data_IF_239811553134
#
_entry.id   IF_239811553134
#
_cell.length_a   1.000
_cell.length_b   1.000
_cell.length_c   1.000
_cell.angle_alpha   90.00
_cell.angle_beta   90.00
_cell.angle_gamma   90.00
#
_symmetry.space_group_name_H-M   'P 1'
#
loop_
_entity.id
_entity.type
_entity.pdbx_description
1 polymer ?
#
# COMPACT_ATOMS: atom_id res chain seq x y z
N UNK A 1 4.01 7.28 -18.49
CA UNK A 1 3.86 6.09 -18.29
C UNK A 1 5.18 5.34 -18.08
N UNK A 2 5.88 4.76 -17.14
CA UNK A 2 6.89 3.99 -17.66
C UNK A 2 6.96 2.47 -18.32
N UNK A 3 7.68 2.48 -19.34
CA UNK A 3 7.91 1.49 -20.56
C UNK A 3 7.66 -0.23 -20.06
N UNK A 4 8.65 0.16 -18.50
CA UNK A 4 9.17 -1.41 -17.70
C UNK A 4 7.64 -1.57 -16.46
N UNK A 5 7.12 -0.78 -15.93
CA UNK A 5 6.20 -0.54 -14.72
C UNK A 5 4.67 -0.45 -15.08
N UNK A 6 4.65 0.26 -16.10
CA UNK A 6 3.20 0.70 -16.71
C UNK A 6 2.87 1.96 -16.28
N UNK A 7 1.84 2.52 -15.80
CA UNK A 7 1.31 3.52 -14.66
C UNK A 7 1.23 3.26 -13.77
N UNK A 8 1.79 4.74 -12.63
CA UNK A 8 1.73 4.50 -11.61
C UNK A 8 0.05 4.06 -10.84
N UNK A 9 -0.24 3.26 -10.06
CA UNK A 9 -1.54 2.91 -9.84
C UNK A 9 -1.72 3.27 -8.34
N UNK A 10 -0.99 3.51 -7.50
CA UNK A 10 -1.24 3.98 -6.08
C UNK A 10 0.07 4.63 -5.55
N UNK A 11 -0.54 5.68 -4.43
CA UNK A 11 0.75 6.41 -3.71
C UNK A 11 0.08 6.09 -2.10
N UNK A 12 0.99 5.23 -1.35
CA UNK A 12 1.13 4.76 -0.11
C UNK A 12 1.42 6.17 0.99
N UNK A 13 0.82 6.62 1.97
CA UNK A 13 1.12 7.75 3.58
C UNK A 13 1.04 6.50 4.35
N UNK A 14 2.65 7.12 5.21
CA UNK A 14 2.49 6.23 6.61
C UNK A 14 1.88 7.48 7.12
N UNK A 15 1.07 7.27 8.70
CA UNK A 15 0.14 7.64 8.98
C UNK A 15 0.45 7.25 10.58
N UNK A 16 0.30 8.29 11.40
CA UNK A 16 0.50 8.01 13.03
C UNK A 16 -0.89 7.42 13.69
N UNK A 17 -2.09 8.15 13.34
CA UNK A 17 -3.35 8.23 13.36
C UNK A 17 -4.48 7.96 12.25
N UNK A 18 -4.67 7.26 11.58
CA UNK A 18 -5.33 6.85 10.42
C UNK A 18 -6.67 7.57 10.20
N UNK A 19 -7.65 7.20 11.62
CA UNK A 19 -8.66 8.03 11.53
C UNK A 19 -8.82 9.65 11.44
N UNK A 20 -7.69 10.19 12.11
CA UNK A 20 -7.66 11.82 11.78
C UNK A 20 -7.46 11.97 10.54
N UNK A 21 -6.35 11.18 9.76
CA UNK A 21 -5.71 10.96 8.49
C UNK A 21 -6.97 11.27 7.58
N UNK A 22 -7.60 9.68 7.58
CA UNK A 22 -8.95 10.02 6.97
C UNK A 22 -9.94 11.32 6.81
N UNK A 23 -10.13 11.36 7.86
CA UNK A 23 -11.27 12.63 8.60
C UNK A 23 -10.33 13.92 7.66
N UNK A 24 -9.60 14.44 7.46
CA UNK A 24 -8.33 15.42 6.58
C UNK A 24 -8.64 15.02 5.33
N UNK A 25 -8.54 13.99 4.79
CA UNK A 25 -9.01 14.00 3.64
C UNK A 25 -10.45 14.08 2.95
N UNK A 26 -11.11 13.34 3.99
CA UNK A 26 -12.32 13.91 3.56
C UNK A 26 -13.08 14.80 3.67
N UNK A 27 -12.42 16.06 4.27
CA UNK A 27 -12.27 17.38 4.07
C UNK A 27 -11.74 18.33 3.29
N UNK A 28 -11.13 17.59 2.25
CA UNK A 28 -10.70 17.78 1.31
C UNK A 28 -11.61 17.30 0.21
N UNK A 29 -12.31 16.39 0.01
CA UNK A 29 -13.28 15.71 -0.89
C UNK A 29 -12.91 14.83 -1.33
N UNK A 30 -11.76 13.96 -0.43
CA UNK A 30 -11.41 12.43 -1.38
C UNK A 30 -12.46 11.57 -0.79
N UNK A 31 -12.53 10.71 -0.84
CA UNK A 31 -13.43 9.80 -0.58
C UNK A 31 -14.40 8.72 -1.12
N UNK A 32 -15.06 7.95 -0.74
CA UNK A 32 -15.50 7.28 -0.02
C UNK A 32 -13.57 6.47 0.39
N UNK A 33 -13.10 6.49 1.74
CA UNK A 33 -12.21 5.92 2.43
C UNK A 33 -12.98 4.15 2.88
N UNK A 34 -12.00 3.16 1.86
CA UNK A 34 -12.41 1.51 2.87
C UNK A 34 -11.66 1.30 3.77
N UNK A 35 -11.89 1.61 4.93
CA UNK A 35 -10.96 1.36 5.72
C UNK A 35 -11.14 -0.15 6.50
N UNK A 36 -9.49 -0.92 6.72
CA UNK A 36 -9.38 -2.15 7.59
C UNK A 36 -8.71 -2.00 8.72
N UNK A 37 -9.33 -1.73 9.59
CA UNK A 37 -8.57 -1.88 10.94
C UNK A 37 -7.56 -3.26 11.29
N UNK A 38 -8.04 -4.32 11.24
CA UNK A 38 -6.73 -5.31 10.91
C UNK A 38 -6.85 -5.84 9.91
N UNK A 39 -5.15 -5.54 9.10
CA UNK A 39 -5.06 -6.39 7.80
C UNK A 39 -3.83 -7.31 8.16
N UNK A 40 -4.10 -8.36 8.10
CA UNK A 40 -3.22 -9.73 7.99
C UNK A 40 -2.85 -10.13 7.38
N UNK A 41 -1.19 -10.50 7.21
CA UNK A 41 -0.23 -10.93 6.31
C UNK A 41 -0.44 -12.26 6.45
N UNK A 42 0.37 -13.10 5.98
CA UNK A 42 0.34 -14.65 5.82
C UNK A 42 2.22 -14.66 6.03
N UNK A 43 2.66 -14.14 5.03
CA UNK A 43 3.99 -14.16 4.77
C UNK A 43 4.97 -12.88 5.32
N UNK A 44 5.74 -12.48 5.86
CA UNK A 44 6.40 -11.35 5.78
C UNK A 44 8.05 -11.54 5.95
N UNK A 45 8.64 -10.55 5.48
CA UNK A 45 10.03 -10.46 5.46
C UNK A 45 10.47 -9.27 5.85
N UNK A 46 11.60 -8.63 5.92
CA UNK A 46 12.28 -7.34 6.50
C UNK A 46 13.78 -7.94 5.81
N UNK A 47 14.29 -6.67 5.05
CA UNK A 47 15.68 -7.11 4.14
C UNK A 47 15.99 -8.17 4.04
N UNK A 48 15.19 -9.39 3.68
CA UNK A 48 15.40 -10.61 3.18
C UNK A 48 15.16 -11.31 4.54
N UNK A 49 14.65 -11.71 5.66
CA UNK A 49 14.98 -12.01 6.68
C UNK A 49 13.70 -12.17 7.27
N UNK A 50 13.13 -13.31 7.14
CA UNK A 50 11.78 -13.56 8.24
C UNK A 50 11.40 -12.80 9.17
N UNK A 51 10.29 -12.31 9.46
CA UNK A 51 10.47 -11.17 10.74
C UNK A 51 8.66 -11.22 11.30
N UNK A 52 8.27 -10.71 12.20
CA UNK A 52 7.26 -11.29 12.79
C UNK A 52 6.18 -10.06 11.52
N UNK A 53 4.77 -10.69 11.85
CA UNK A 53 3.49 -10.62 10.65
C UNK A 53 3.16 -8.43 11.56
N UNK A 54 3.64 -7.66 10.75
CA UNK A 54 3.20 -6.39 11.39
C UNK A 54 1.44 -6.34 11.56
N UNK A 55 0.72 -5.87 12.32
CA UNK A 55 -0.01 -5.29 12.63
C UNK A 55 -0.86 -3.83 12.59
N UNK A 56 -1.48 -3.81 10.89
CA UNK A 56 -1.17 -2.63 10.02
C UNK A 56 -2.60 -1.96 10.16
N UNK A 57 -2.82 -1.10 10.59
CA UNK A 57 -4.57 -0.42 9.80
C UNK A 57 -4.23 0.39 8.80
N UNK A 58 -5.40 -0.10 7.17
CA UNK A 58 -5.13 0.32 5.88
C UNK A 58 -6.65 0.81 5.54
N UNK A 59 -6.10 2.12 4.69
CA UNK A 59 -7.40 2.56 4.21
C UNK A 59 -7.01 3.15 3.32
N UNK A 60 -8.00 2.76 2.01
CA UNK A 60 -7.96 2.84 0.92
C UNK A 60 -8.99 4.23 -0.15
N UNK A 61 -8.90 5.12 -0.41
CA UNK A 61 -9.62 5.84 -1.61
C UNK A 61 -9.29 6.20 -3.08
N UNK A 62 -10.11 6.81 -3.84
CA UNK A 62 -9.32 6.93 -5.24
C UNK A 62 -9.46 8.39 -4.95
N UNK A 63 -8.24 9.17 -6.03
CA UNK A 63 -8.53 10.25 -6.62
C UNK A 63 -8.48 10.17 -8.61
N UNK A 64 -9.33 10.19 -9.05
CA UNK A 64 -9.33 9.53 -10.33
C UNK A 64 -8.42 8.33 -10.52
N UNK A 65 -7.61 8.19 -11.30
CA UNK A 65 -7.21 6.71 -11.87
C UNK A 65 -6.19 6.15 -10.12
N UNK A 66 -5.51 7.10 -9.57
CA UNK A 66 -4.69 6.88 -8.42
C UNK A 66 -5.29 6.44 -7.02
N UNK A 67 -5.12 5.55 -6.46
CA UNK A 67 -5.47 4.97 -5.60
C UNK A 67 -4.61 5.75 -4.34
N UNK A 68 -4.94 5.98 -3.03
CA UNK A 68 -4.22 6.66 -1.62
C UNK A 68 -4.49 5.56 -1.15
N UNK A 69 -3.24 4.91 -0.37
CA UNK A 69 -3.34 4.64 0.72
C UNK A 69 -2.60 5.32 1.51
N UNK A 70 -3.82 5.11 3.03
CA UNK A 70 -3.24 5.47 4.51
C UNK A 70 -2.85 3.71 4.98
N UNK A 71 -1.69 4.20 5.84
CA UNK A 71 -0.96 3.03 6.63
C UNK A 71 -0.70 3.18 8.13
N UNK A 72 -1.24 2.94 9.15
CA UNK A 72 -0.70 3.14 10.20
C UNK A 72 -0.20 1.39 10.83
N UNK A 73 0.57 1.64 11.24
CA UNK A 73 1.43 0.48 11.95
C UNK A 73 1.12 -0.03 13.69
N UNK A 74 0.16 -0.62 14.03
CA UNK A 74 -0.29 -0.91 15.66
C UNK A 74 1.16 -1.76 16.25
N UNK A 75 2.10 -2.69 15.86
CA UNK A 75 2.81 -2.78 16.35
C UNK A 75 4.33 -2.42 16.39
N UNK A 76 5.07 -2.76 17.53
CA UNK A 76 6.69 -2.66 17.05
C UNK A 76 7.70 -3.87 16.02
N UNK A 77 6.44 -4.38 15.24
CA UNK A 77 7.76 -5.28 14.66
C UNK A 77 8.17 -4.13 13.44
N UNK A 78 9.58 -4.70 13.19
CA UNK A 78 10.25 -4.19 11.93
C UNK A 78 9.40 -3.60 10.46
N UNK A 79 9.47 -3.12 10.41
CA UNK A 79 9.10 -2.70 8.54
C UNK A 79 9.42 -0.75 8.45
N UNK A 80 9.64 -0.98 6.69
CA UNK A 80 9.52 0.46 6.12
C UNK A 80 9.01 1.63 7.15
N UNK A 81 7.69 1.12 6.34
CA UNK A 81 6.31 2.07 7.26
C UNK A 81 7.19 2.71 8.86
N UNK A 82 7.23 1.77 9.67
CA UNK A 82 8.30 2.22 10.85
C UNK A 82 9.51 3.22 10.81
N UNK A 83 10.04 2.61 10.01
CA UNK A 83 11.42 3.17 9.36
C UNK A 83 11.10 4.34 9.19
N UNK A 84 10.21 4.77 8.40
CA UNK A 84 10.08 6.22 7.46
C UNK A 84 9.30 6.91 8.16
N UNK A 85 8.34 6.43 9.54
CA UNK A 85 7.58 7.46 10.04
C UNK A 85 8.54 8.08 11.22
N UNK A 86 9.51 7.20 11.39
CA UNK A 86 10.30 7.68 12.91
C UNK A 86 11.78 8.48 11.99
N UNK A 87 11.86 8.33 10.83
CA UNK A 87 13.41 8.89 9.73
C UNK A 87 12.28 10.26 9.56
N UNK A 88 11.59 10.48 8.90
CA UNK A 88 10.76 11.41 7.69
C UNK A 88 9.13 11.76 9.00
N UNK A 89 8.67 11.23 9.74
CA UNK A 89 7.77 11.66 10.21
C UNK A 89 6.41 11.41 9.36
N UNK A 90 5.02 11.43 9.12
CA UNK A 90 3.64 11.28 8.80
C UNK A 90 4.11 11.46 6.99
N UNK A 91 4.06 10.76 5.99
CA UNK A 91 4.29 11.75 4.69
C UNK A 91 3.90 10.58 3.80
N UNK A 92 4.22 11.22 2.47
CA UNK A 92 4.29 9.71 1.34
C UNK A 92 5.07 9.19 1.59
N UNK A 93 4.74 7.68 1.50
CA UNK A 93 5.93 6.76 1.30
C UNK A 93 6.40 6.22 0.37
N UNK A 94 5.83 5.91 -0.88
CA UNK A 94 5.86 4.69 -1.76
C UNK A 94 5.06 5.11 -3.08
N UNK A 95 5.39 4.98 -4.08
CA UNK A 95 4.19 5.00 -5.44
C UNK A 95 4.34 3.08 -5.47
N UNK A 96 3.24 2.64 -6.39
CA UNK A 96 3.13 1.21 -6.10
C UNK A 96 2.49 1.39 -8.20
N UNK A 97 2.96 0.16 -8.23
CA UNK A 97 2.79 -0.14 -9.94
C UNK A 97 2.44 -1.87 -9.27
N UNK A 98 1.31 -2.22 -10.23
CA UNK A 98 0.55 -3.59 -10.09
C UNK A 98 0.71 -4.31 -11.40
N UNK A 99 0.59 -4.98 -10.85
CA UNK A 99 1.13 -6.45 -11.97
C UNK A 99 0.41 -7.96 -11.88
N UNK A 100 -0.18 -8.23 -13.11
CA UNK A 100 -1.25 -9.58 -12.96
C UNK A 100 0.44 -11.02 -13.00
N UNK A 101 1.08 -10.56 -14.31
CA UNK A 101 1.87 -11.77 -14.64
C UNK A 101 3.76 -11.84 -14.73
N UNK A 102 3.54 -10.03 -14.27
CA UNK A 102 4.94 -9.73 -14.26
C UNK A 102 5.86 -9.04 -13.13
N UNK A 103 4.95 -10.04 -11.55
CA UNK A 103 5.82 -9.52 -10.51
C UNK A 103 6.99 -9.89 -10.24
N UNK A 104 7.44 -10.90 -10.73
CA UNK A 104 9.03 -11.58 -10.40
C UNK A 104 9.86 -10.92 -11.86
N UNK A 105 9.80 -10.32 -12.41
CA UNK A 105 10.46 -10.12 -13.76
C UNK A 105 10.59 -8.50 -13.45
N UNK A 106 9.65 -7.92 -12.73
CA UNK A 106 9.81 -6.68 -12.07
C UNK A 106 10.60 -6.78 -10.61
N UNK A 107 10.60 -7.58 -9.99
CA UNK A 107 11.35 -7.44 -8.49
C UNK A 107 12.67 -7.81 -9.43
N UNK A 108 13.17 -8.59 -10.06
CA UNK A 108 14.21 -9.33 -10.76
C UNK A 108 14.66 -7.73 -11.30
N UNK A 109 14.50 -7.03 -12.40
CA UNK A 109 14.95 -5.89 -12.39
C UNK A 109 15.11 -4.57 -11.69
N UNK A 110 14.47 -4.56 -11.25
CA UNK A 110 14.54 -4.02 -9.64
C UNK A 110 16.01 -4.16 -8.99
N UNK A 111 16.17 -5.51 -8.69
CA UNK A 111 17.50 -5.78 -8.14
C UNK A 111 18.86 -5.57 -8.96
N UNK A 112 17.90 -6.00 -10.17
CA UNK A 112 19.20 -5.68 -11.00
C UNK A 112 20.07 -3.77 -11.44
N UNK A 113 18.71 -3.16 -11.13
CA UNK A 113 19.68 -1.72 -11.26
C UNK A 113 19.84 -1.04 -9.80
N UNK A 114 19.89 -1.64 -9.03
CA UNK A 114 20.71 -1.58 -7.58
C UNK A 114 19.91 -1.81 -6.32
N UNK A 115 18.22 -1.53 -7.03
CA UNK A 115 17.23 -1.53 -5.30
C UNK A 115 17.65 -2.97 -4.79
N UNK A 116 17.04 -2.43 -3.16
CA UNK A 116 17.15 -3.36 -2.29
C UNK A 116 15.55 -4.25 -2.05
N UNK A 117 15.45 -4.97 -1.98
CA UNK A 117 13.67 -5.19 -1.44
C UNK A 117 14.18 -5.62 -0.33
N UNK A 118 13.64 -4.10 0.38
CA UNK A 118 13.16 -3.64 2.00
C UNK A 118 12.32 -4.43 2.71
N UNK A 119 11.06 -4.89 2.76
CA UNK A 119 9.45 -5.32 2.79
C UNK A 119 9.18 -6.29 1.77
N UNK A 120 8.46 -7.44 2.03
CA UNK A 120 8.14 -8.21 1.41
C UNK A 120 7.24 -9.17 1.99
N UNK A 121 5.93 -9.48 1.59
CA UNK A 121 4.60 -10.25 2.24
C UNK A 121 3.96 -10.68 1.39
N UNK A 122 2.59 -11.43 1.98
CA UNK A 122 1.17 -11.60 1.03
C UNK A 122 0.33 -11.05 2.45
N UNK A 123 -1.36 -10.95 1.69
CA UNK A 123 -1.78 -10.28 2.26
C UNK A 123 -2.78 -11.62 2.70
N UNK A 124 -2.87 -12.41 1.99
CA UNK A 124 -3.57 -13.83 3.26
C UNK A 124 -3.03 -14.96 1.68
N UNK A 125 -3.45 -15.89 2.25
CA UNK A 125 -2.89 -17.60 1.31
C UNK A 125 -3.24 -16.98 -0.61
N UNK A 126 -4.70 -16.36 -1.11
CA UNK A 126 -5.52 -16.47 -2.28
C UNK A 126 -4.80 -15.13 -2.88
N UNK A 127 -4.11 -13.91 -1.85
CA UNK A 127 -4.06 -12.69 -2.84
C UNK A 127 -2.46 -12.45 -3.15
N UNK A 128 -2.39 -11.60 -4.19
CA UNK A 128 -1.13 -11.47 -4.47
C UNK A 128 -0.03 -10.97 -3.49
N UNK A 129 0.99 -11.52 -4.07
CA UNK A 129 2.19 -10.79 -2.86
C UNK A 129 2.49 -9.27 -3.55
N UNK A 130 3.63 -8.28 -2.27
CA UNK A 130 3.82 -7.32 -2.41
C UNK A 130 5.14 -7.60 -1.74
N UNK A 131 6.16 -6.13 -3.00
CA UNK A 131 7.59 -6.18 -1.90
C UNK A 131 7.78 -4.83 -2.41
N UNK A 132 8.61 -3.96 -1.37
CA UNK A 132 9.09 -2.75 -1.34
C UNK A 132 10.46 -2.79 -1.99
N UNK A 133 11.06 -2.01 -2.89
CA UNK A 133 12.56 -1.54 -2.97
C UNK A 133 12.90 -0.28 -2.78
N UNK A 134 13.90 0.09 -2.07
CA UNK A 134 14.63 1.32 -1.65
C UNK A 134 16.07 1.48 -2.25
N UNK A 135 16.23 2.42 -2.63
CA UNK A 135 17.39 2.54 -3.20
C UNK A 135 18.58 3.65 -2.43
N UNK A 136 19.80 2.68 -1.88
CA UNK A 136 20.74 3.61 -1.13
C UNK A 136 20.98 5.08 -1.87
N UNK A 137 21.08 5.41 -2.84
CA UNK A 137 21.58 7.00 -3.59
C UNK A 137 20.53 7.90 -3.77
N UNK A 138 18.97 6.96 -3.85
CA UNK A 138 17.84 7.95 -4.11
C UNK A 138 17.04 6.84 -3.03
N UNK A 139 16.89 7.83 -2.03
CA UNK A 139 15.96 7.55 -0.80
C UNK A 139 14.66 7.58 -1.04
N UNK A 140 14.84 9.07 -1.32
CA UNK A 140 12.94 9.39 -1.86
C UNK A 140 12.08 8.57 -3.38
N UNK A 141 13.06 7.81 -3.68
CA UNK A 141 11.94 6.63 -4.53
C UNK A 141 11.49 5.25 -4.40
N UNK A 142 10.75 4.74 -3.41
CA UNK A 142 10.38 3.94 -3.14
C UNK A 142 9.46 3.38 -3.68
N UNK A 143 9.51 2.15 -4.60
CA UNK A 143 8.46 1.43 -5.12
C UNK A 143 8.27 0.28 -4.16
N UNK A 144 6.49 0.04 -4.37
CA UNK A 144 6.17 -1.26 -4.17
C UNK A 144 5.32 -1.52 -5.78
N UNK A 145 5.89 -3.17 -5.77
CA UNK A 145 5.74 -3.93 -6.72
C UNK A 145 4.30 -4.69 -6.13
N UNK A 146 2.92 -4.60 -6.74
CA UNK A 146 2.00 -5.53 -6.52
C UNK A 146 1.12 -6.37 -7.23
N UNK A 147 1.44 -7.69 -6.50
CA UNK A 147 0.56 -9.01 -7.65
C UNK A 147 -0.54 -8.50 -7.31
N UNK A 148 -1.84 -7.84 -8.48
CA UNK A 148 -2.74 -7.75 -8.35
C UNK A 148 -3.70 -8.89 -8.82
N UNK A 149 -3.18 -10.52 -7.89
CA UNK A 149 -4.27 -11.68 -8.22
C UNK A 149 -5.10 -11.93 -7.03
N UNK A 150 -5.97 -12.92 -6.86
CA UNK A 150 -6.65 -13.14 -5.99
C UNK A 150 -7.96 -12.46 -4.96
N UNK A 151 -8.39 -11.97 -6.45
CA UNK A 151 -9.42 -10.51 -6.45
C UNK A 151 -9.16 -9.41 -5.37
N UNK A 152 -7.43 -9.01 -5.16
CA UNK A 152 -7.16 -7.44 -5.34
C UNK A 152 -7.45 -6.49 -6.22
N UNK A 153 -7.21 -7.12 -7.45
CA UNK A 153 -7.80 -6.39 -8.66
C UNK A 153 -9.45 -5.70 -8.77
N UNK A 154 -10.34 -6.50 -8.56
CA UNK A 154 -11.29 -6.77 -7.99
C UNK A 154 -11.99 -5.29 -7.37
N UNK A 155 -11.41 -5.69 -5.81
CA UNK A 155 -11.50 -5.06 -4.76
C UNK A 155 -10.33 -3.41 -5.12
N UNK A 156 -9.65 -3.29 -5.72
CA UNK A 156 -8.96 -2.36 -5.67
C UNK A 156 -10.09 -1.02 -7.03
N UNK A 157 -10.53 -1.68 -8.33
CA UNK A 157 -11.82 -1.51 -8.88
C UNK A 157 -13.04 -0.94 -8.28
N UNK A 158 -13.18 -1.72 -7.36
CA UNK A 158 -14.73 -1.31 -6.15
C UNK A 158 -14.42 0.17 -6.00
N UNK A 159 -13.04 0.08 -5.02
CA UNK A 159 -12.97 1.16 -4.11
C UNK A 159 -12.47 2.02 -5.49
N UNK A 160 -12.41 2.26 -6.22
CA UNK A 160 -11.97 3.19 -7.79
C UNK A 160 -13.49 3.57 -8.09
N UNK A 161 -14.47 2.57 -8.76
CA UNK A 161 -15.91 2.93 -8.77
C UNK A 161 -16.81 3.90 -7.77
N UNK A 162 -16.21 3.14 -6.77
CA UNK A 162 -17.23 3.84 -5.36
C UNK A 162 -16.82 5.47 -5.12
N UNK A 163 -15.35 5.94 -5.82
CA UNK A 163 -15.22 7.08 -5.68
C UNK A 163 -15.81 8.24 -6.82
N UNK A 164 -16.08 7.55 -8.16
CA UNK A 164 -16.76 8.35 -9.05
C UNK A 164 -18.26 8.71 -8.86
N UNK A 165 -18.27 9.91 -8.91
CA UNK A 165 -19.19 10.83 -8.72
C UNK A 165 -20.21 10.87 -7.04
N UNK A 166 -19.17 10.37 -6.14
CA UNK A 166 -19.10 10.39 -4.56
C UNK A 166 -19.50 11.92 -3.90
N UNK A 167 -20.77 11.89 -3.69
CA UNK A 167 -21.62 13.23 -2.90
C UNK A 167 -21.02 13.25 -1.59
N UNK A 168 -20.09 12.55 -1.12
CA UNK A 168 -19.45 12.63 0.64
C UNK A 168 -20.12 11.96 1.75
N UNK A 169 -21.36 11.31 1.24
CA UNK A 169 -21.76 10.09 2.17
C UNK A 169 -20.86 9.18 2.11
N UNK A 170 -21.57 8.71 3.26
CA UNK A 170 -20.47 7.39 4.20
C UNK A 170 -19.13 7.35 3.95
N UNK A 171 -18.83 8.68 4.27
CA UNK A 171 -17.73 8.77 3.59
C UNK A 171 -15.90 8.06 4.42
N UNK A 172 -16.02 7.14 5.32
CA UNK A 172 -15.38 5.97 5.86
C UNK A 172 -16.21 4.35 6.17
N UNK A 173 -15.92 3.89 4.96
CA UNK A 173 -16.24 2.00 5.03
C UNK A 173 -15.63 1.50 5.70
N UNK A 174 -15.93 0.77 6.75
CA UNK A 174 -15.34 -0.05 7.43
C UNK A 174 -15.68 -1.49 6.89
N UNK A 175 -14.82 -1.71 6.39
CA UNK A 175 -14.51 -3.29 5.82
C UNK A 175 -14.31 -4.54 6.66
N UNK A 176 -15.15 -5.02 7.36
CA UNK A 176 -14.91 -5.79 8.31
C UNK A 176 -13.52 -7.01 7.67
N UNK A 177 -13.32 -7.62 9.13
CA UNK A 177 -12.53 -8.86 8.99
C UNK A 177 -13.26 -10.07 8.33
N UNK A 178 -13.19 -10.88 7.22
CA UNK A 178 -14.29 -12.19 7.26
C UNK A 178 -15.00 -12.51 8.31
N UNK A 179 -16.36 -12.73 8.46
CA UNK A 179 -16.76 -13.42 9.84
C UNK A 179 -16.44 -14.98 9.56
#
# INVERSE_FOLDING_TARGET
MSKFFGAVRQIGYVVKDIEKAMDHWVALGVGPWFYRENVNSTEFTYYGKQSPLPKLSIALANSGDVQLELIQQRDDSPTLYRDTLARNGECAQHIAYWSVDKFDEICRHLLELGYVEGHAGRMDANRGRYAYFVHTELPSAMFEISESTGGKAEYFEQVRLASVGWDGSDPIRRVGAPK
#
